data_IF_300791972448
#
_entry.id   IF_300791972448
#
_cell.length_a   1.000
_cell.length_b   1.000
_cell.length_c   1.000
_cell.angle_alpha   90.00
_cell.angle_beta   90.00
_cell.angle_gamma   90.00
#
_symmetry.space_group_name_H-M   'P 1'
#
loop_
_entity.id
_entity.type
_entity.pdbx_description
1 polymer ?
#
# COMPACT_ATOMS: atom_id res chain seq x y z
N UNK A 1 -16.66 11.93 3.18
CA UNK A 1 -16.79 10.12 3.32
C UNK A 1 -17.03 9.85 1.59
N UNK A 2 -17.48 10.30 0.71
CA UNK A 2 -17.86 9.58 -0.66
C UNK A 2 -16.16 8.95 -0.99
N UNK A 3 -15.18 9.27 -0.49
CA UNK A 3 -14.07 8.36 -1.19
C UNK A 3 -13.59 7.09 -0.46
N UNK A 4 -14.05 7.02 0.74
CA UNK A 4 -13.50 5.46 1.72
C UNK A 4 -14.86 4.51 1.10
N UNK A 5 -16.11 5.13 0.49
CA UNK A 5 -16.98 4.01 -0.37
C UNK A 5 -16.40 3.52 -1.61
N UNK A 6 -15.72 4.12 -2.34
CA UNK A 6 -15.46 4.13 -3.54
C UNK A 6 -14.22 2.53 -3.37
N UNK A 7 -13.27 3.23 -2.54
CA UNK A 7 -11.83 2.25 -2.17
C UNK A 7 -12.43 0.81 -1.42
N UNK A 8 -13.68 0.82 -0.84
CA UNK A 8 -14.33 -0.15 -0.18
C UNK A 8 -15.31 -1.36 -1.25
N UNK A 9 -15.84 -0.46 -2.60
CA UNK A 9 -16.46 -1.14 -3.92
C UNK A 9 -15.85 -2.17 -4.31
N UNK A 10 -14.28 -1.36 -4.87
CA UNK A 10 -13.49 -1.91 -5.37
C UNK A 10 -12.86 -3.66 -4.83
N UNK A 11 -12.71 -3.54 -3.52
CA UNK A 11 -12.21 -4.70 -2.60
C UNK A 11 -13.65 -5.75 -2.89
N UNK A 12 -14.48 -5.30 -3.24
CA UNK A 12 -15.42 -6.32 -3.34
C UNK A 12 -15.85 -7.20 -4.51
N UNK A 13 -15.61 -6.22 -5.49
CA UNK A 13 -15.54 -7.21 -7.06
C UNK A 13 -14.66 -8.56 -7.74
N UNK A 14 -13.37 -8.64 -6.06
CA UNK A 14 -12.56 -9.59 -6.70
C UNK A 14 -13.04 -10.64 -6.09
N UNK A 15 -13.53 -11.43 -5.06
CA UNK A 15 -13.86 -12.07 -4.63
C UNK A 15 -14.79 -13.63 -4.84
N UNK A 16 -14.61 -14.21 -6.03
CA UNK A 16 -15.12 -14.78 -6.38
C UNK A 16 -13.95 -15.72 -7.59
N UNK A 17 -13.35 -16.63 -7.18
CA UNK A 17 -12.83 -17.57 -7.19
C UNK A 17 -11.84 -18.53 -6.35
N UNK A 18 -12.29 -19.21 -5.31
CA UNK A 18 -11.99 -20.23 -4.60
C UNK A 18 -10.58 -21.48 -5.31
N UNK A 19 -9.26 -20.90 -5.34
CA UNK A 19 -8.36 -21.86 -5.67
C UNK A 19 -7.39 -21.74 -5.04
N UNK A 20 -6.73 -22.55 -4.39
CA UNK A 20 -5.64 -23.04 -3.87
C UNK A 20 -4.43 -22.19 -3.69
N UNK A 21 -4.47 -20.88 -2.45
CA UNK A 21 -3.58 -19.77 -2.59
C UNK A 21 -2.34 -19.64 -3.58
N UNK A 22 -2.42 -18.99 -4.34
CA UNK A 22 -1.60 -17.76 -4.52
C UNK A 22 -2.12 -16.88 -3.81
N UNK A 23 -0.96 -15.76 -2.91
CA UNK A 23 -1.34 -14.71 -2.45
C UNK A 23 -1.29 -13.83 -2.90
N UNK A 24 -2.02 -13.02 -3.52
CA UNK A 24 -2.73 -12.16 -4.28
C UNK A 24 -3.57 -11.62 -3.29
N UNK A 25 -3.15 -10.26 -2.66
CA UNK A 25 -3.86 -9.26 -1.87
C UNK A 25 -4.26 -7.68 -2.41
N UNK A 26 -5.44 -7.43 -1.86
CA UNK A 26 -6.04 -5.88 -1.92
C UNK A 26 -6.20 -5.49 -0.82
N UNK A 27 -5.59 -4.73 -0.03
CA UNK A 27 -5.47 -4.06 0.77
C UNK A 27 -6.24 -2.51 1.35
N UNK A 28 -6.16 -1.93 1.94
CA UNK A 28 -5.77 -0.89 2.78
C UNK A 28 -5.12 -0.22 3.83
N UNK A 29 -4.53 0.90 3.66
CA UNK A 29 -3.32 0.85 5.22
C UNK A 29 -3.61 2.74 5.49
N UNK A 30 -2.97 2.66 6.43
CA UNK A 30 -3.44 3.95 7.17
C UNK A 30 -2.30 4.36 8.00
N UNK A 31 -1.33 5.69 7.81
CA UNK A 31 -0.19 6.21 8.43
C UNK A 31 -0.86 6.76 9.68
N UNK A 32 0.50 6.83 10.74
CA UNK A 32 0.16 7.98 11.60
C UNK A 32 0.09 9.17 10.99
N UNK A 33 1.34 9.37 10.09
CA UNK A 33 1.09 10.67 9.34
C UNK A 33 -0.38 11.16 8.45
N UNK A 34 -1.38 10.52 8.84
CA UNK A 34 -2.31 10.75 7.69
C UNK A 34 -2.18 9.96 6.62
N UNK A 35 -1.57 9.55 6.04
CA UNK A 35 -1.61 8.81 4.60
C UNK A 35 -2.77 7.56 4.98
N UNK A 36 -3.58 7.80 3.59
CA UNK A 36 -4.43 6.73 3.28
C UNK A 36 -4.05 6.33 2.30
N UNK A 37 -3.40 4.87 1.76
CA UNK A 37 -3.76 3.86 1.20
C UNK A 37 -4.10 2.76 0.50
N UNK A 38 -4.15 2.20 -0.47
CA UNK A 38 -4.61 1.05 -1.07
C UNK A 38 -3.58 0.53 -1.51
N UNK A 39 -3.47 -1.14 -1.81
CA UNK A 39 -2.63 -1.67 -2.30
C UNK A 39 -2.82 -2.82 -3.36
N UNK A 40 -2.48 -3.29 -4.27
CA UNK A 40 -2.69 -4.79 -5.51
C UNK A 40 -1.16 -5.21 -4.64
N UNK A 41 -1.43 -6.68 -4.43
CA UNK A 41 -0.62 -7.26 -4.72
C UNK A 41 -0.62 -8.92 -5.32
N UNK A 42 0.62 -9.04 -6.07
CA UNK A 42 0.27 -10.75 -7.38
C UNK A 42 1.27 -10.88 -6.97
N UNK A 43 1.59 -12.56 -6.60
CA UNK A 43 2.07 -13.56 -6.11
C UNK A 43 3.00 -13.82 -7.64
N UNK A 44 4.28 -13.54 -7.83
CA UNK A 44 4.90 -14.21 -8.72
C UNK A 44 6.08 -14.84 -8.44
N UNK A 45 5.55 -15.73 -7.63
CA UNK A 45 7.08 -16.78 -6.99
C UNK A 45 7.02 -17.58 -8.02
N UNK A 46 5.90 -18.49 -8.81
CA UNK A 46 5.98 -19.18 -9.75
C UNK A 46 6.97 -18.57 -11.34
N UNK A 47 7.04 -17.59 -11.57
CA UNK A 47 7.63 -16.91 -12.69
C UNK A 47 9.41 -16.75 -12.17
N UNK A 48 9.48 -15.98 -10.96
CA UNK A 48 10.75 -16.06 -10.54
C UNK A 48 11.12 -16.82 -9.47
N UNK A 49 11.46 -18.50 -10.45
CA UNK A 49 11.45 -19.83 -10.12
C UNK A 49 11.42 -19.82 -8.74
N UNK A 50 10.15 -19.54 -8.46
CA UNK A 50 9.89 -20.33 -6.73
C UNK A 50 10.51 -19.34 -6.20
N UNK A 51 10.63 -17.81 -6.04
CA UNK A 51 11.06 -17.24 -5.10
C UNK A 51 9.99 -16.49 -4.19
N UNK A 52 10.33 -16.08 -3.18
CA UNK A 52 8.81 -15.93 -2.79
C UNK A 52 8.85 -14.09 -2.98
N UNK A 53 8.48 -14.29 -3.96
CA UNK A 53 8.22 -12.38 -4.72
C UNK A 53 6.75 -12.57 -5.34
N UNK A 54 6.50 -10.82 -5.22
CA UNK A 54 5.45 -10.48 -5.12
C UNK A 54 5.79 -9.04 -6.10
N UNK A 55 4.87 -8.50 -6.96
CA UNK A 55 4.89 -7.50 -7.41
C UNK A 55 3.22 -6.28 -6.72
N UNK A 56 3.78 -4.92 -6.02
CA UNK A 56 2.76 -4.53 -5.47
C UNK A 56 2.96 -3.10 -6.36
N UNK A 57 1.44 -3.21 -6.35
CA UNK A 57 0.66 -1.75 -7.03
C UNK A 57 0.09 -0.77 -5.87
N UNK A 58 0.26 0.46 -5.54
CA UNK A 58 0.34 1.22 -4.73
C UNK A 58 -0.56 2.60 -5.38
N UNK A 59 -1.43 2.73 -4.27
CA UNK A 59 -1.75 4.08 -4.12
C UNK A 59 -1.70 4.76 -3.07
N UNK A 60 -1.41 6.06 -2.20
CA UNK A 60 -1.25 6.51 -1.45
C UNK A 60 -1.80 7.75 -1.63
N UNK A 61 -2.02 8.68 -0.40
CA UNK A 61 -2.91 9.86 -0.57
C UNK A 61 -2.79 10.16 1.05
N UNK A 62 -1.97 11.83 0.80
CA UNK A 62 -2.07 12.46 2.06
C UNK A 62 -2.10 13.83 1.89
N UNK A 63 -3.06 14.26 3.23
CA UNK A 63 -3.60 15.79 3.23
C UNK A 63 -3.35 16.40 4.84
N UNK A 64 -2.39 17.42 4.49
CA UNK A 64 -2.20 18.23 5.67
C UNK A 64 -2.70 19.82 5.41
N UNK A 65 -3.32 19.64 6.84
CA UNK A 65 -4.17 21.38 6.89
C UNK A 65 -2.75 22.32 7.37
N UNK A 66 -2.49 23.43 6.59
CA UNK A 66 -1.06 24.45 7.17
C UNK A 66 -1.97 25.12 8.27
N UNK A 67 -3.20 25.82 7.43
CA UNK A 67 -4.04 26.41 8.54
C UNK A 67 -5.76 26.31 7.73
N UNK A 68 -6.34 27.36 8.92
CA UNK A 68 -7.74 27.39 8.22
C UNK A 68 -7.85 27.14 6.79
N UNK A 69 -7.47 27.99 5.85
CA UNK A 69 -7.66 28.31 4.76
C UNK A 69 -6.85 27.57 3.79
N UNK A 70 -5.46 27.09 4.41
CA UNK A 70 -4.30 26.57 3.07
C UNK A 70 -4.41 24.62 3.59
N UNK A 71 -4.43 24.64 2.57
CA UNK A 71 -4.67 22.43 2.64
C UNK A 71 -3.55 22.12 1.49
N UNK A 72 -2.81 21.11 2.04
CA UNK A 72 -1.77 20.28 1.05
C UNK A 72 -1.84 19.37 0.78
N UNK A 73 -2.42 18.95 -0.28
CA UNK A 73 -2.83 17.42 -0.71
C UNK A 73 -1.45 17.22 -1.73
N UNK A 74 -1.21 15.53 -0.75
CA UNK A 74 0.18 14.58 -1.90
C UNK A 74 -0.20 13.48 -2.22
N UNK A 75 -0.46 13.15 -3.43
CA UNK A 75 -1.21 11.53 -4.06
C UNK A 75 0.53 11.18 -4.61
N UNK A 76 0.51 9.76 -3.97
CA UNK A 76 1.73 8.64 -4.78
C UNK A 76 1.13 7.48 -5.10
N UNK A 77 1.23 7.02 -6.61
CA UNK A 77 1.37 6.09 -6.62
C UNK A 77 2.56 5.38 -7.42
N UNK A 78 2.40 4.19 -6.98
CA UNK A 78 3.74 3.32 -7.49
C UNK A 78 4.09 1.92 -7.65
N UNK A 79 5.06 1.41 -8.01
CA UNK A 79 5.13 -0.41 -8.24
C UNK A 79 6.25 -0.98 -7.15
N UNK A 80 6.09 -1.92 -6.57
CA UNK A 80 7.05 -2.84 -5.79
C UNK A 80 7.35 -3.69 -6.42
N UNK A 81 8.49 -4.24 -6.06
CA UNK A 81 8.85 -5.81 -6.10
C UNK A 81 9.28 -6.06 -4.28
N UNK A 82 8.13 -6.56 -3.84
CA UNK A 82 8.66 -7.31 -2.18
C UNK A 82 8.85 -8.87 -2.51
N UNK A 83 9.82 -8.92 -1.05
CA UNK A 83 10.26 -10.11 -1.10
C UNK A 83 9.75 -10.53 0.58
N UNK A 84 9.27 -12.02 0.36
CA UNK A 84 8.95 -12.76 1.80
C UNK A 84 9.87 -13.15 2.21
N UNK A 85 10.54 -12.74 3.66
CA UNK A 85 11.36 -13.19 4.22
C UNK A 85 11.13 -14.44 5.38
N UNK A 86 9.87 -15.08 5.35
CA UNK A 86 9.37 -16.13 6.05
C UNK A 86 10.69 -17.33 5.58
N UNK A 87 11.11 -17.38 4.90
CA UNK A 87 12.11 -18.40 4.22
C UNK A 87 13.79 -18.22 5.05
N UNK A 88 13.99 -16.83 5.03
CA UNK A 88 15.10 -16.70 5.98
C UNK A 88 14.92 -16.30 7.78
N UNK A 89 14.16 -15.47 7.99
CA UNK A 89 13.79 -15.19 9.73
C UNK A 89 12.82 -16.48 9.76
N UNK A 90 13.48 -17.18 10.55
CA UNK A 90 12.46 -17.98 11.44
C UNK A 90 11.34 -17.61 12.47
N UNK A 91 10.48 -17.46 12.29
CA UNK A 91 9.19 -16.85 12.54
C UNK A 91 8.23 -17.77 12.77
N UNK A 92 7.38 -17.66 13.39
CA UNK A 92 6.07 -17.95 13.72
C UNK A 92 5.10 -18.11 12.29
N UNK A 93 4.19 -19.34 11.79
CA UNK A 93 3.89 -19.27 10.37
C UNK A 93 2.90 -18.18 10.51
N UNK A 94 2.42 -17.76 11.32
CA UNK A 94 1.07 -16.57 10.63
C UNK A 94 1.91 -15.35 10.73
N UNK A 95 3.50 -15.09 10.77
CA UNK A 95 4.31 -13.74 10.91
C UNK A 95 4.73 -13.86 9.21
N UNK A 96 4.34 -13.08 8.39
CA UNK A 96 5.17 -13.13 6.89
C UNK A 96 6.59 -11.60 7.40
N UNK A 97 7.46 -11.70 7.60
CA UNK A 97 8.42 -10.37 7.44
C UNK A 97 8.87 -10.20 6.10
N UNK A 98 8.56 -8.68 5.07
CA UNK A 98 8.87 -8.53 3.99
C UNK A 98 9.45 -6.97 4.45
N UNK A 99 10.46 -7.25 2.81
CA UNK A 99 11.15 -5.72 2.48
C UNK A 99 10.48 -5.65 1.08
N UNK A 100 10.67 -4.52 0.58
CA UNK A 100 10.30 -3.92 -0.67
C UNK A 100 10.54 -2.79 -1.09
N UNK A 101 11.18 -2.90 -2.76
CA UNK A 101 11.97 -1.77 -3.55
C UNK A 101 11.23 -1.64 -4.55
N UNK A 102 10.73 -0.21 -5.19
CA UNK A 102 10.17 -0.02 -6.35
C UNK A 102 10.34 1.61 -7.23
N UNK A 103 9.45 1.67 -7.43
CA UNK A 103 9.25 3.17 -8.08
C UNK A 103 7.88 4.05 -7.71
N UNK A 104 8.04 5.19 -7.59
CA UNK A 104 7.06 5.97 -7.03
C UNK A 104 7.01 7.27 -7.95
N UNK A 105 5.92 7.66 -8.15
CA UNK A 105 5.76 9.14 -8.80
C UNK A 105 4.74 9.61 -8.16
N UNK A 106 4.86 10.89 -7.67
CA UNK A 106 4.36 11.76 -6.55
C UNK A 106 3.73 13.17 -7.19
N UNK A 107 2.54 13.24 -6.89
CA UNK A 107 1.80 14.64 -7.36
C UNK A 107 1.66 15.39 -6.12
N UNK A 108 1.64 16.95 -6.23
CA UNK A 108 1.41 17.71 -4.73
C UNK A 108 0.60 18.80 -5.30
N UNK A 109 -0.80 18.95 -4.88
CA UNK A 109 -1.69 20.20 -4.97
C UNK A 109 -1.80 20.85 -4.14
N UNK A 110 -1.84 22.05 -3.68
CA UNK A 110 -1.72 22.98 -2.78
C UNK A 110 -2.76 23.87 -3.02
N UNK A 111 -4.10 24.14 -1.95
CA UNK A 111 -5.32 25.03 -2.27
C UNK A 111 -4.95 26.07 -0.90
N UNK A 112 -5.28 27.23 -1.31
CA UNK A 112 -5.14 29.03 -0.39
C UNK A 112 -6.30 29.22 -1.40
N UNK A 113 -6.47 30.66 -0.04
CA UNK A 113 -7.04 31.66 -0.10
C UNK A 113 -7.68 31.67 -1.50
N UNK A 114 -8.85 30.90 -1.72
CA UNK A 114 -9.73 30.91 -2.95
C UNK A 114 -9.09 30.85 -4.39
N UNK A 115 -7.61 30.23 -4.73
CA UNK A 115 -7.01 30.08 -5.90
C UNK A 115 -6.63 29.15 -5.62
N UNK A 116 -7.16 28.06 -6.60
CA UNK A 116 -6.72 26.70 -6.43
C UNK A 116 -5.66 26.86 -7.99
N UNK A 117 -4.58 26.91 -7.06
CA UNK A 117 -3.25 26.98 -7.66
C UNK A 117 -2.65 25.62 -8.06
N UNK A 118 -2.90 24.76 -8.48
CA UNK A 118 -2.31 22.99 -9.20
C UNK A 118 -1.46 23.41 -9.84
N UNK A 119 -0.64 23.37 -8.40
CA UNK A 119 1.32 22.95 -8.62
C UNK A 119 1.48 21.44 -8.63
N UNK A 120 1.53 20.98 -10.37
CA UNK A 120 1.61 19.88 -10.27
C UNK A 120 2.98 19.59 -10.71
N UNK A 121 3.52 19.35 -10.03
CA UNK A 121 4.99 19.17 -10.03
C UNK A 121 4.60 17.65 -9.21
N UNK A 122 5.28 16.75 -10.64
CA UNK A 122 5.42 15.19 -10.35
C UNK A 122 6.74 15.18 -10.22
N UNK A 123 7.44 14.67 -8.73
CA UNK A 123 8.33 14.14 -9.01
C UNK A 123 8.77 12.18 -9.21
N UNK A 124 9.14 12.03 -9.71
CA UNK A 124 9.36 10.46 -9.64
C UNK A 124 10.72 10.31 -8.87
N UNK A 125 10.15 8.85 -7.64
CA UNK A 125 11.45 8.92 -6.79
C UNK A 125 11.59 7.42 -6.32
N UNK A 126 12.41 6.72 -5.67
CA UNK A 126 12.87 5.57 -5.03
C UNK A 126 11.11 5.11 -3.79
N UNK A 127 10.94 4.26 -4.24
CA UNK A 127 10.22 3.89 -2.99
C UNK A 127 10.56 2.30 -2.32
N UNK A 128 10.60 2.71 -0.73
CA UNK A 128 11.27 1.40 0.40
C UNK A 128 10.44 1.26 1.27
N UNK A 129 10.13 0.08 1.40
CA UNK A 129 9.17 -0.37 2.35
C UNK A 129 9.55 -1.65 3.22
N UNK A 130 8.95 -1.76 4.33
CA UNK A 130 9.43 -3.03 4.85
C UNK A 130 8.59 -3.16 5.99
N UNK A 131 8.06 -4.25 6.49
CA UNK A 131 7.20 -4.91 7.77
C UNK A 131 6.74 -6.39 8.02
N UNK A 132 5.77 -6.41 8.50
CA UNK A 132 5.18 -7.94 8.92
C UNK A 132 4.02 -8.09 8.49
N UNK A 133 3.66 -9.23 8.28
CA UNK A 133 2.27 -9.09 8.00
C UNK A 133 1.85 -10.33 8.88
N UNK A 134 0.53 -10.15 9.59
CA UNK A 134 0.31 -11.08 10.73
C UNK A 134 -1.26 -12.10 9.96
N UNK A 135 -1.19 -13.15 9.41
CA UNK A 135 -2.13 -13.84 9.09
C UNK A 135 -3.45 -14.18 10.65
N UNK A 136 -4.58 -13.24 10.73
CA UNK A 136 -5.69 -13.70 11.04
C UNK A 136 -6.48 -14.73 10.96
N UNK A 137 -6.96 -15.06 9.47
CA UNK A 137 -7.21 -16.16 8.67
C UNK A 137 -6.91 -16.54 7.79
N UNK A 138 -7.36 -17.60 7.05
CA UNK A 138 -6.13 -17.57 5.40
C UNK A 138 -6.79 -16.68 4.67
N UNK A 139 -7.67 -15.57 4.53
CA UNK A 139 -7.99 -14.90 3.80
C UNK A 139 -7.43 -13.18 3.99
N UNK A 140 -7.79 -13.23 5.23
CA UNK A 140 -6.89 -11.97 6.10
C UNK A 140 -5.99 -11.67 6.71
N UNK A 141 -5.34 -10.48 6.80
CA UNK A 141 -4.08 -9.98 7.06
C UNK A 141 -3.83 -9.17 7.97
N UNK A 142 -3.28 -8.66 9.19
CA UNK A 142 -3.14 -6.91 9.34
C UNK A 142 -1.55 -7.24 8.44
N UNK A 143 -1.08 -5.91 7.91
CA UNK A 143 -0.07 -5.28 7.57
C UNK A 143 0.40 -4.42 8.69
N UNK A 144 1.62 -4.08 8.94
CA UNK A 144 2.25 -3.42 9.90
C UNK A 144 3.78 -3.02 9.19
N UNK A 145 3.50 -1.78 8.37
CA UNK A 145 5.43 -1.32 7.82
C UNK A 145 5.53 0.06 8.06
N UNK A 146 7.08 -0.08 7.76
CA UNK A 146 7.61 1.51 7.13
C UNK A 146 7.88 1.59 5.80
N UNK A 147 7.62 2.53 5.64
CA UNK A 147 8.15 2.79 4.26
C UNK A 147 8.68 4.94 3.78
N UNK A 148 9.23 4.96 2.89
CA UNK A 148 9.84 6.53 3.11
C UNK A 148 8.54 7.32 2.51
N UNK A 149 7.21 6.75 2.07
CA UNK A 149 6.78 7.62 1.86
C UNK A 149 5.28 8.11 2.98
N UNK A 150 5.15 7.29 3.70
CA UNK A 150 3.74 7.74 5.22
C UNK A 150 4.49 6.98 6.60
N UNK A 151 5.75 7.14 6.26
CA UNK A 151 6.53 6.67 7.37
C UNK A 151 5.87 5.10 8.25
N UNK A 152 5.62 5.14 9.38
CA UNK A 152 4.91 3.78 10.07
C UNK A 152 3.72 3.85 9.58
N UNK A 153 3.02 2.42 9.19
CA UNK A 153 1.69 2.55 8.17
C UNK A 153 1.21 0.94 9.13
N UNK A 154 -0.39 1.04 9.29
CA UNK A 154 -0.88 -0.04 10.10
C UNK A 154 -2.22 -0.14 8.44
N UNK A 155 -2.15 -1.67 8.54
CA UNK A 155 -3.25 -2.18 7.41
C UNK A 155 -4.11 -2.87 7.39
N UNK A 156 -5.12 -3.35 6.76
CA UNK A 156 -5.42 -5.13 6.60
C UNK A 156 -5.72 -5.16 5.14
N UNK A 157 -5.13 -6.52 4.68
CA UNK A 157 -5.35 -7.21 3.23
C UNK A 157 -6.09 -7.88 2.93
N UNK A 158 -6.70 -8.64 2.48
CA UNK A 158 -7.25 -9.22 1.61
C UNK A 158 -7.23 -10.30 1.08
N UNK A 159 -7.16 -11.57 1.19
CA UNK A 159 -6.42 -12.75 -0.02
C UNK A 159 -7.41 -13.15 -0.79
N UNK A 160 -6.75 -13.21 -2.31
CA UNK A 160 -8.09 -13.71 -3.51
C UNK A 160 -7.15 -14.88 -4.44
#
# INVERSE_FOLDING_TARGET
MNKIISAMTLAILFTSSAVAAPSNHVGINYSFDNVVGTQLEFDIAKAASNKPVSIQLFWKSYQQRLNSNNTWNTTGIGIAGIYDLTSVVKVNKSVHPYVGLGLMSVSYTWAGFGIRQNYTGVDSGLYITGGVRYNFTPQVDADFNLNNFGGLTAGANFKF
#
